data_IF_726951172900
#
_entry.id   IF_726951172900
#
_cell.length_a   1.000
_cell.length_b   1.000
_cell.length_c   1.000
_cell.angle_alpha   90.00
_cell.angle_beta   90.00
_cell.angle_gamma   90.00
#
_symmetry.space_group_name_H-M   'P 1'
#
loop_
_entity.id
_entity.type
_entity.pdbx_description
1 polymer ?
#
# COMPACT_ATOMS: atom_id res chain seq x y z
N UNK A 1 9.97 -27.47 3.87
CA UNK A 1 9.80 -25.58 4.41
C UNK A 1 9.83 -24.78 3.22
N UNK A 2 8.69 -23.86 2.90
CA UNK A 2 8.29 -23.69 1.77
C UNK A 2 8.93 -22.89 1.10
N UNK A 3 9.75 -22.95 -0.12
CA UNK A 3 10.55 -21.67 -0.86
C UNK A 3 9.36 -20.33 -0.92
N UNK A 4 8.17 -20.35 -1.01
CA UNK A 4 7.56 -19.43 -1.15
C UNK A 4 7.32 -18.67 -0.04
N UNK A 5 8.00 -18.87 1.11
CA UNK A 5 8.06 -17.50 2.08
C UNK A 5 9.26 -16.74 2.46
N UNK A 6 9.94 -17.05 1.43
CA UNK A 6 11.48 -16.49 1.23
C UNK A 6 11.53 -15.50 0.10
N UNK A 7 10.61 -15.59 -0.59
CA UNK A 7 10.23 -14.36 -2.00
C UNK A 7 9.77 -12.99 -1.63
N UNK A 8 8.77 -13.06 -0.33
CA UNK A 8 8.32 -11.98 0.56
C UNK A 8 9.22 -10.74 1.23
N UNK A 9 10.46 -10.83 1.30
CA UNK A 9 11.70 -10.03 1.65
C UNK A 9 11.91 -8.91 0.65
N UNK A 10 10.63 -7.90 0.66
CA UNK A 10 10.78 -6.47 -0.51
C UNK A 10 11.14 -5.84 0.56
N UNK A 11 11.59 -4.96 -0.45
CA UNK A 11 12.70 -3.52 -0.34
C UNK A 11 12.28 -2.39 1.44
N UNK A 12 13.26 -2.07 2.11
CA UNK A 12 12.81 -1.49 3.06
C UNK A 12 12.40 -1.91 4.40
N UNK A 13 11.15 -1.67 4.28
CA UNK A 13 10.02 -2.28 5.28
C UNK A 13 8.82 -3.69 5.17
N UNK A 14 8.71 -4.01 6.55
CA UNK A 14 8.22 -5.47 6.43
C UNK A 14 6.99 -5.01 7.83
N UNK A 15 6.03 -5.61 7.13
CA UNK A 15 4.44 -5.35 8.25
C UNK A 15 4.54 -6.44 8.41
N UNK A 16 3.95 -6.94 9.99
CA UNK A 16 3.34 -7.60 10.82
C UNK A 16 2.46 -7.46 11.49
N UNK A 17 1.23 -8.74 11.64
CA UNK A 17 0.00 -8.51 12.59
C UNK A 17 1.04 -8.88 14.20
N UNK A 18 0.25 -8.38 14.97
CA UNK A 18 0.85 -8.58 16.40
C UNK A 18 -0.30 -10.16 16.70
N UNK A 19 0.73 -11.31 17.31
CA UNK A 19 -0.02 -12.68 17.50
C UNK A 19 -1.32 -12.25 17.96
N UNK A 20 -1.51 -11.44 19.50
CA UNK A 20 -2.87 -11.70 19.98
C UNK A 20 -3.47 -10.23 19.73
N UNK A 21 -2.98 -9.34 18.74
CA UNK A 21 -3.59 -8.04 19.27
C UNK A 21 -4.01 -7.42 17.44
N UNK A 22 -4.80 -6.54 16.97
CA UNK A 22 -4.93 -5.87 15.54
C UNK A 22 -3.62 -5.28 15.38
N UNK A 23 -3.19 -4.54 15.95
CA UNK A 23 -1.97 -3.86 16.19
C UNK A 23 -1.14 -4.14 14.74
N UNK A 24 -0.23 -3.14 14.22
CA UNK A 24 0.70 -3.51 13.26
C UNK A 24 1.77 -3.58 13.87
N UNK A 25 3.18 -4.72 13.49
CA UNK A 25 4.80 -4.34 14.31
C UNK A 25 5.33 -3.81 12.59
N UNK A 26 5.95 -2.87 13.16
CA UNK A 26 6.84 -2.37 11.28
C UNK A 26 7.60 -2.91 11.84
N UNK A 27 8.84 -3.43 10.74
CA UNK A 27 10.32 -3.29 10.95
C UNK A 27 11.03 -3.04 9.72
N UNK A 28 11.66 -2.07 10.11
CA UNK A 28 12.19 -1.15 8.77
C UNK A 28 13.88 -1.68 8.92
N UNK A 29 14.08 -1.88 7.92
CA UNK A 29 15.34 -2.49 6.89
C UNK A 29 16.33 -1.19 6.39
N UNK A 30 17.02 -0.13 6.56
CA UNK A 30 17.77 1.17 6.51
C UNK A 30 18.56 0.74 5.16
N UNK A 31 18.55 1.47 4.56
CA UNK A 31 19.19 1.75 3.10
C UNK A 31 20.38 2.27 3.72
N UNK A 32 20.71 3.29 4.10
CA UNK A 32 21.47 3.99 5.19
C UNK A 32 21.98 3.63 6.45
N UNK A 33 23.53 3.65 7.05
CA UNK A 33 23.58 3.41 8.44
C UNK A 33 22.82 5.07 9.08
N UNK A 34 21.82 4.83 10.21
CA UNK A 34 21.08 5.29 10.76
C UNK A 34 21.18 5.15 12.26
N UNK A 35 21.08 5.56 13.26
CA UNK A 35 20.81 5.20 14.74
C UNK A 35 19.33 5.74 14.64
N UNK A 36 18.78 6.74 14.11
CA UNK A 36 17.48 7.11 14.20
C UNK A 36 16.63 7.54 13.44
N UNK A 37 15.41 7.29 12.61
CA UNK A 37 14.59 7.74 11.86
C UNK A 37 13.33 7.80 11.88
N UNK A 38 12.30 8.94 11.24
CA UNK A 38 10.73 9.18 11.71
C UNK A 38 9.98 8.08 10.74
N UNK A 39 9.42 7.11 11.11
CA UNK A 39 8.01 6.60 10.02
C UNK A 39 7.17 7.12 10.45
N UNK A 40 6.68 7.63 8.75
CA UNK A 40 5.84 7.93 8.71
C UNK A 40 4.90 7.42 8.11
N UNK A 41 3.15 7.48 8.71
CA UNK A 41 2.31 6.64 8.17
C UNK A 41 0.82 6.80 8.09
N UNK A 42 -0.27 6.30 7.07
CA UNK A 42 -1.27 6.89 7.26
C UNK A 42 -2.61 5.53 7.07
N UNK A 43 -3.23 5.58 7.81
CA UNK A 43 -4.57 4.73 7.76
C UNK A 43 -5.70 4.80 6.55
N UNK A 44 -6.19 4.16 6.03
CA UNK A 44 -7.27 3.96 5.21
C UNK A 44 -8.52 5.29 5.96
N UNK A 45 -8.61 6.61 5.84
CA UNK A 45 -9.49 7.29 6.06
C UNK A 45 -9.31 8.38 7.21
N UNK A 46 -8.12 7.96 7.45
CA UNK A 46 -7.06 8.32 8.81
C UNK A 46 -5.92 9.91 8.15
N UNK A 47 -5.66 10.69 9.14
CA UNK A 47 -4.41 11.58 8.28
C UNK A 47 -3.03 11.05 8.67
N UNK A 48 -2.35 11.60 8.00
CA UNK A 48 -0.67 11.05 8.26
C UNK A 48 -0.20 11.38 9.88
N UNK A 49 0.49 10.84 10.21
CA UNK A 49 0.79 10.63 11.63
C UNK A 49 2.39 10.10 11.42
N UNK A 50 3.17 10.03 12.40
CA UNK A 50 4.56 9.30 12.53
C UNK A 50 5.12 9.39 13.91
N UNK A 51 6.32 8.45 13.96
CA UNK A 51 6.58 7.91 15.45
C UNK A 51 8.28 8.12 15.04
N UNK A 52 8.82 8.31 15.89
CA UNK A 52 10.03 8.50 15.91
C UNK A 52 10.62 6.77 16.09
N UNK A 53 11.84 6.18 15.53
CA UNK A 53 12.22 4.70 15.54
C UNK A 53 13.85 4.94 15.63
N UNK A 54 14.30 4.48 17.17
CA UNK A 54 15.66 4.39 17.22
C UNK A 54 16.02 3.05 16.93
N UNK A 55 17.09 2.78 16.85
CA UNK A 55 17.57 1.00 16.69
C UNK A 55 18.23 0.81 18.16
N UNK A 56 17.50 0.61 18.44
CA UNK A 56 17.50 -0.13 20.34
C UNK A 56 18.10 -1.66 20.37
N UNK A 57 18.33 -2.14 19.14
CA UNK A 57 18.57 -3.58 19.60
C UNK A 57 19.58 -4.11 17.61
N UNK A 58 20.01 -3.80 16.94
CA UNK A 58 20.49 -3.51 15.82
C UNK A 58 19.33 -3.80 14.51
N UNK A 59 18.08 -3.51 15.07
CA UNK A 59 16.89 -3.65 14.25
C UNK A 59 16.11 -2.07 14.61
N UNK A 60 15.18 -1.83 13.67
CA UNK A 60 14.59 -0.24 13.69
C UNK A 60 12.84 -0.99 14.00
N UNK A 61 12.37 -1.35 14.95
CA UNK A 61 10.65 -1.96 15.13
C UNK A 61 10.28 -0.60 15.88
N UNK A 62 8.88 -1.06 15.19
CA UNK A 62 7.70 0.04 16.26
C UNK A 62 6.07 -0.47 16.16
N UNK A 63 5.58 -0.15 17.18
CA UNK A 63 4.29 -1.16 16.83
C UNK A 63 3.41 0.17 16.77
N UNK A 64 2.91 -0.08 15.21
CA UNK A 64 1.39 0.90 14.95
C UNK A 64 0.10 0.91 15.81
N UNK A 65 -0.70 1.70 16.58
CA UNK A 65 -1.93 1.39 16.71
C UNK A 65 -3.28 1.36 15.47
N UNK A 66 -4.05 0.03 15.55
CA UNK A 66 -4.54 0.32 14.76
C UNK A 66 -5.95 0.52 14.70
N UNK A 67 -6.56 1.51 13.82
CA UNK A 67 -8.29 2.11 14.24
C UNK A 67 -9.00 0.43 13.57
N UNK A 68 -9.66 0.60 14.53
CA UNK A 68 -10.75 -0.87 14.48
C UNK A 68 -11.32 -0.92 12.34
N UNK A 69 -11.86 0.07 11.72
CA UNK A 69 -11.91 0.09 10.24
C UNK A 69 -10.41 0.21 9.99
N UNK A 70 -9.36 -1.01 9.39
CA UNK A 70 -8.49 -0.76 8.22
C UNK A 70 -8.30 -1.48 7.24
N UNK A 71 -8.24 -0.68 6.08
CA UNK A 71 -8.13 -1.87 4.96
C UNK A 71 -6.87 -1.49 3.94
N UNK A 72 -6.25 -0.80 4.40
CA UNK A 72 -5.09 -0.17 3.63
C UNK A 72 -3.93 1.00 4.30
N UNK A 73 -2.69 0.55 4.28
CA UNK A 73 -1.84 1.84 5.37
C UNK A 73 -1.13 1.49 4.38
N UNK A 74 -0.21 3.18 4.09
CA UNK A 74 0.83 3.81 3.67
C UNK A 74 1.43 4.33 4.54
N UNK A 75 2.91 4.11 3.75
CA UNK A 75 3.92 4.46 4.93
C UNK A 75 5.11 4.70 3.82
N UNK A 76 5.77 5.52 5.17
CA UNK A 76 7.63 6.04 4.44
C UNK A 76 8.78 6.21 5.27
N UNK A 77 9.53 6.35 5.49
CA UNK A 77 10.48 7.19 6.38
C UNK A 77 11.77 7.67 6.01
N UNK A 78 11.97 8.87 7.29
CA UNK A 78 12.70 10.07 6.87
C UNK A 78 13.87 9.82 7.94
N UNK A 79 14.90 9.80 7.10
CA UNK A 79 16.14 10.05 8.02
C UNK A 79 16.69 11.29 8.45
N UNK A 80 17.32 11.31 9.91
CA UNK A 80 17.42 12.76 11.10
C UNK A 80 18.31 13.81 9.23
N UNK A 81 18.97 13.47 8.58
CA UNK A 81 19.40 13.75 7.42
C UNK A 81 18.49 14.55 6.25
N UNK A 82 17.33 14.02 6.69
CA UNK A 82 16.12 14.51 5.61
C UNK A 82 15.48 13.58 4.51
N UNK A 83 17.06 12.87 4.40
CA UNK A 83 16.78 12.05 3.30
C UNK A 83 15.62 11.07 3.57
N UNK A 84 15.15 10.97 2.62
CA UNK A 84 13.48 10.06 2.15
C UNK A 84 13.64 8.89 1.31
N UNK A 85 13.04 8.10 2.34
CA UNK A 85 12.89 6.29 1.86
C UNK A 85 11.50 5.93 1.41
N UNK A 86 11.27 6.33 0.07
CA UNK A 86 9.75 6.29 -0.40
C UNK A 86 10.15 5.34 -1.25
N UNK A 87 10.61 3.99 -1.25
CA UNK A 87 10.65 2.99 -2.17
C UNK A 87 10.57 3.75 -3.94
N UNK A 88 11.72 4.37 -3.86
CA UNK A 88 12.02 5.09 -5.35
C UNK A 88 10.28 5.95 -5.56
N UNK A 89 10.15 6.85 -4.82
CA UNK A 89 9.43 7.82 -4.94
C UNK A 89 7.74 7.44 -4.89
N UNK A 90 7.86 5.71 -4.08
CA UNK A 90 6.33 5.15 -3.60
C UNK A 90 5.91 4.77 -2.16
N UNK A 91 4.85 4.86 -2.06
CA UNK A 91 4.42 4.47 -0.62
C UNK A 91 4.82 3.37 -0.63
N UNK A 92 5.34 2.71 0.66
CA UNK A 92 5.41 1.07 1.29
C UNK A 92 3.72 1.08 1.31
N UNK A 93 2.96 0.25 0.53
CA UNK A 93 1.73 -0.13 0.44
C UNK A 93 1.18 -1.19 1.25
N UNK A 94 0.22 -1.61 1.85
CA UNK A 94 0.05 -2.72 2.27
C UNK A 94 -1.62 -2.84 2.30
N UNK A 95 -2.30 -3.53 1.73
CA UNK A 95 -3.52 -4.10 1.75
C UNK A 95 -3.88 -5.08 3.33
N UNK A 96 -4.85 -4.56 4.10
CA UNK A 96 -4.68 -5.08 5.17
C UNK A 96 -6.22 -5.99 5.88
N UNK A 97 -6.30 -6.78 5.86
CA UNK A 97 -7.55 -7.56 6.47
C UNK A 97 -7.40 -7.94 7.84
N UNK A 98 -8.15 -7.55 8.48
CA UNK A 98 -8.04 -8.66 10.14
C UNK A 98 -8.76 -10.15 10.54
N UNK A 99 -9.77 -10.19 9.48
CA UNK A 99 -10.49 -11.40 9.36
C UNK A 99 -10.95 -11.86 8.38
N UNK A 100 -10.23 -13.25 7.32
CA UNK A 100 -8.44 -13.93 8.17
C UNK A 100 -8.39 -12.64 7.65
N UNK A 101 -6.75 -12.71 8.86
CA UNK A 101 -5.66 -11.73 9.09
C UNK A 101 -4.89 -11.78 7.92
N UNK A 102 -4.94 -11.02 6.84
CA UNK A 102 -4.02 -11.04 6.01
C UNK A 102 -3.15 -9.65 5.48
N UNK A 103 -1.74 -9.29 5.18
CA UNK A 103 -1.10 -8.54 4.55
C UNK A 103 -0.75 -8.46 3.22
N UNK A 104 -1.06 -7.95 2.61
CA UNK A 104 -0.70 -8.00 0.82
C UNK A 104 -0.21 -6.29 0.29
N UNK A 105 1.13 -6.68 0.39
CA UNK A 105 2.09 -5.48 -0.53
C UNK A 105 1.51 -5.37 -2.01
N UNK A 106 1.07 -3.79 -2.10
CA UNK A 106 0.68 -3.49 -3.60
C UNK A 106 1.47 -2.79 -3.95
N UNK A 107 1.03 -2.07 -5.02
CA UNK A 107 1.63 -0.42 -5.72
C UNK A 107 0.79 -0.39 -6.47
N UNK A 108 0.31 1.22 -6.85
CA UNK A 108 -0.43 1.65 -7.87
C UNK A 108 -0.04 1.08 -9.30
N UNK A 109 1.16 1.04 -9.69
CA UNK A 109 1.32 -0.06 -11.11
C UNK A 109 0.68 -1.37 -10.76
N UNK A 110 -0.05 -2.25 -9.98
CA UNK A 110 -0.25 -3.31 -9.57
C UNK A 110 -1.45 -2.84 -10.07
N UNK A 111 -2.62 -1.62 -9.90
CA UNK A 111 -3.60 -1.07 -9.77
C UNK A 111 -4.21 -0.88 -11.25
N UNK A 112 -2.94 0.05 -11.89
CA UNK A 112 -2.73 0.03 -13.55
C UNK A 112 -2.60 -1.25 -14.26
N UNK A 113 -1.70 -2.31 -13.90
CA UNK A 113 -2.04 -3.69 -14.72
C UNK A 113 -3.44 -4.51 -15.01
N UNK A 114 -4.53 -4.04 -13.24
CA UNK A 114 -5.59 -4.53 -13.27
C UNK A 114 -6.55 -3.85 -14.19
N UNK A 115 -6.30 -2.21 -14.11
CA UNK A 115 -7.01 -1.43 -15.45
C UNK A 115 -6.93 -2.13 -16.66
N UNK A 116 -5.74 -2.29 -17.60
CA UNK A 116 -5.61 -2.86 -18.61
C UNK A 116 -6.23 -4.51 -18.92
N UNK A 117 -6.03 -5.39 -17.50
CA UNK A 117 -6.81 -6.69 -17.75
C UNK A 117 -8.24 -6.11 -17.44
N UNK A 118 -8.39 -5.00 -17.24
CA UNK A 118 -10.20 -4.98 -17.35
C UNK A 118 -10.62 -4.72 -18.59
N UNK A 119 -9.90 -3.77 -19.11
CA UNK A 119 -9.90 -2.70 -20.79
C UNK A 119 -9.75 -3.98 -21.61
N UNK A 120 -8.61 -4.91 -21.46
CA UNK A 120 -8.60 -6.37 -22.45
C UNK A 120 -10.40 -6.84 -23.02
N UNK A 121 -10.54 -7.31 -21.10
CA UNK A 121 -11.81 -8.34 -21.16
C UNK A 121 -13.30 -7.36 -21.74
N UNK A 122 -13.13 -6.09 -21.71
CA UNK A 122 -14.20 -4.81 -22.33
C UNK A 122 -14.14 -5.25 -23.39
N UNK A 123 -13.32 -4.62 -24.03
CA UNK A 123 -13.01 -4.68 -25.73
C UNK A 123 -12.98 -5.73 -26.27
N UNK A 124 -12.95 -6.99 -25.68
CA UNK A 124 -12.87 -8.33 -26.41
C UNK A 124 -14.31 -8.83 -26.28
N UNK A 125 -15.23 -8.56 -25.23
CA UNK A 125 -16.35 -9.04 -24.88
C UNK A 125 -16.23 -10.44 -24.22
N UNK A 126 -15.23 -10.63 -23.86
CA UNK A 126 -14.87 -11.87 -22.87
C UNK A 126 -14.69 -11.51 -21.47
N UNK A 127 -15.41 -12.71 -20.65
CA UNK A 127 -15.72 -12.32 -19.06
C UNK A 127 -15.52 -11.18 -18.80
N UNK A 128 -16.96 -10.65 -19.07
CA UNK A 128 -17.24 -9.01 -18.81
C UNK A 128 -17.58 -8.59 -17.29
N UNK A 129 -17.95 -10.02 -16.57
CA UNK A 129 -18.09 -10.10 -15.54
C UNK A 129 -17.02 -9.61 -14.73
N UNK A 130 -15.98 -10.37 -15.05
CA UNK A 130 -14.78 -10.34 -14.35
C UNK A 130 -14.48 -8.83 -14.59
N UNK A 131 -14.42 -8.21 -15.62
CA UNK A 131 -14.04 -7.02 -15.41
C UNK A 131 -14.63 -5.80 -14.94
N UNK A 132 -15.81 -6.57 -14.45
CA UNK A 132 -16.67 -5.34 -13.46
C UNK A 132 -16.01 -5.65 -12.28
N UNK A 133 -15.78 -6.96 -12.09
CA UNK A 133 -15.03 -7.32 -10.89
C UNK A 133 -14.14 -6.85 -10.79
N UNK A 134 -12.95 -6.53 -11.16
CA UNK A 134 -11.70 -5.83 -11.56
C UNK A 134 -12.07 -4.25 -11.32
N UNK A 135 -12.94 -3.50 -11.64
CA UNK A 135 -13.04 -2.64 -12.13
C UNK A 135 -13.64 -2.03 -10.24
N UNK A 136 -14.74 -3.07 -9.84
CA UNK A 136 -14.88 -2.98 -8.18
C UNK A 136 -14.27 -2.78 -7.39
N UNK A 137 -13.14 -3.71 -7.45
CA UNK A 137 -12.10 -3.44 -7.00
C UNK A 137 -11.21 -2.43 -7.03
N UNK A 138 -10.67 -1.77 -8.08
CA UNK A 138 -9.86 -0.86 -8.53
C UNK A 138 -10.33 0.57 -7.91
N UNK A 139 -11.77 0.59 -8.09
CA UNK A 139 -12.72 1.91 -7.56
C UNK A 139 -12.49 2.04 -6.46
N UNK A 140 -12.52 0.61 -5.20
CA UNK A 140 -12.61 1.02 -3.68
C UNK A 140 -11.41 0.90 -3.25
N UNK A 141 -10.13 0.56 -4.10
CA UNK A 141 -8.93 0.67 -3.47
C UNK A 141 -8.36 2.28 -3.58
N UNK A 142 -8.44 2.97 -5.00
CA UNK A 142 -8.18 4.13 -5.66
C UNK A 142 -8.95 5.08 -4.44
N UNK A 143 -10.08 4.95 -3.92
CA UNK A 143 -10.98 5.93 -3.04
C UNK A 143 -10.09 6.03 -1.46
N UNK A 144 -9.63 4.87 -0.89
CA UNK A 144 -9.00 4.67 0.24
C UNK A 144 -7.51 4.89 0.30
N UNK A 145 -6.45 4.03 -1.10
CA UNK A 145 -4.83 4.40 -0.61
C UNK A 145 -4.87 5.58 -0.20
N UNK A 146 -4.27 6.33 0.62
CA UNK A 146 -3.04 7.03 1.14
C UNK A 146 -2.42 7.38 -0.13
N UNK A 147 -2.05 8.52 -0.14
CA UNK A 147 -1.44 9.58 -0.81
C UNK A 147 -0.63 11.02 0.05
N UNK A 148 1.03 11.12 -0.92
CA UNK A 148 1.34 12.14 -0.71
C UNK A 148 0.86 13.40 -1.03
N UNK A 149 0.17 14.27 -0.40
CA UNK A 149 -0.66 15.71 -1.16
C UNK A 149 0.62 16.31 -2.21
N UNK A 150 0.23 16.45 -3.34
CA UNK A 150 0.91 17.34 -4.72
C UNK A 150 2.11 16.31 -5.41
N UNK A 151 1.91 15.25 -4.74
CA UNK A 151 2.93 14.05 -5.27
C UNK A 151 2.75 13.63 -6.31
N UNK A 152 3.85 13.00 -7.44
CA UNK A 152 3.52 12.44 -8.69
C UNK A 152 2.44 10.99 -8.39
N UNK A 153 2.52 10.21 -7.26
CA UNK A 153 1.36 9.54 -6.91
C UNK A 153 -0.13 9.82 -6.63
N UNK A 154 -0.05 10.72 -6.12
CA UNK A 154 -1.47 11.65 -5.90
C UNK A 154 -1.96 11.88 -7.29
N UNK A 155 -1.21 12.22 -8.36
CA UNK A 155 -1.43 12.64 -9.82
C UNK A 155 -1.81 11.24 -10.48
N UNK A 156 -0.58 10.62 -10.43
CA UNK A 156 -0.79 9.24 -11.22
C UNK A 156 -2.62 8.50 -10.38
N UNK A 157 -2.37 7.94 -9.01
CA UNK A 157 -3.97 8.06 -8.52
C UNK A 157 -4.95 8.20 -9.19
N UNK A 158 -5.20 9.64 -9.31
CA UNK A 158 -6.08 10.77 -10.18
C UNK A 158 -6.48 9.89 -11.24
N UNK A 159 -5.61 9.75 -12.17
CA UNK A 159 -5.52 9.33 -13.69
C UNK A 159 -6.13 8.01 -13.71
N UNK A 160 -5.35 7.40 -12.39
CA UNK A 160 -6.12 5.66 -12.76
C UNK A 160 -7.30 5.86 -12.28
N UNK A 161 -8.24 6.93 -11.30
CA UNK A 161 -9.54 6.91 -11.00
C UNK A 161 -10.42 6.94 -12.49
N UNK A 162 -9.85 8.46 -13.14
CA UNK A 162 -10.70 8.71 -14.26
C UNK A 162 -10.45 7.62 -15.10
N UNK A 163 -9.56 6.67 -15.32
CA UNK A 163 -9.57 5.39 -16.56
C UNK A 163 -10.97 4.40 -16.43
N UNK A 164 -10.54 3.98 -14.72
CA UNK A 164 -11.89 3.07 -14.49
C UNK A 164 -13.08 3.39 -14.44
N UNK A 165 -13.21 4.71 -14.01
CA UNK A 165 -14.78 5.00 -14.31
C UNK A 165 -14.67 5.46 -16.07
N UNK A 166 -14.22 5.55 -16.90
CA UNK A 166 -14.03 5.57 -18.12
C UNK A 166 -14.73 4.22 -19.01
N UNK A 167 -13.76 3.42 -18.29
CA UNK A 167 -13.91 1.83 -18.54
C UNK A 167 -15.49 1.44 -18.39
N UNK A 168 -15.50 1.89 -16.94
CA UNK A 168 -16.98 1.36 -16.13
C UNK A 168 -18.55 1.87 -17.58
N UNK A 169 -17.87 3.51 -17.94
CA UNK A 169 -18.92 4.01 -18.45
C UNK A 169 -19.64 3.14 -20.25
N UNK A 170 -18.18 2.73 -20.18
CA UNK A 170 -18.49 1.74 -21.74
C UNK A 170 -19.46 0.52 -21.47
N UNK A 171 -19.41 0.15 -20.36
CA UNK A 171 -20.31 -1.09 -19.77
C UNK A 171 -21.81 -0.51 -19.84
N UNK A 172 -22.30 0.62 -19.76
CA UNK A 172 -23.68 0.97 -19.19
C UNK A 172 -24.07 1.45 -21.33
N UNK A 173 -23.39 1.22 -22.01
CA UNK A 173 -23.84 1.67 -23.27
C UNK A 173 -23.95 0.11 -23.92
#
# INVERSE_FOLDING_TARGET
MSFILSLLLFSGLNLYFLKDSSDLLVKIQPSIGAEELTLYYSFSGTDWDSVEVSDETGEFVTVLKSPEELNVVGLYFVYKDGAIDDNNGELYLFEVKKSPRFLLPFSLNDLEVMIGQARKKIVSGSHVDEAVMLLDYIDQMLKIVPVIKNSPNELKRNILRVEAEKLRAQLLR
#
